data_IF_157042989537
#
_entry.id   IF_157042989537
#
_cell.length_a   1.000
_cell.length_b   1.000
_cell.length_c   1.000
_cell.angle_alpha   90.00
_cell.angle_beta   90.00
_cell.angle_gamma   90.00
#
_symmetry.space_group_name_H-M   'P 1'
#
loop_
_entity.id
_entity.type
_entity.pdbx_description
1 polymer ?
#
# COMPACT_ATOMS: atom_id res chain seq x y z
N UNK A 1 17.60 2.71 13.75
CA UNK A 1 17.64 3.83 13.59
C UNK A 1 16.20 3.56 12.67
N UNK A 2 15.33 4.54 13.31
CA UNK A 2 13.42 4.36 12.68
C UNK A 2 13.85 4.37 10.78
N UNK A 3 13.55 3.08 9.97
CA UNK A 3 13.73 3.30 9.21
C UNK A 3 12.23 3.53 8.48
N UNK A 4 11.93 4.38 7.55
CA UNK A 4 10.52 4.43 6.26
C UNK A 4 10.59 3.31 5.82
N UNK A 5 9.33 2.74 5.53
CA UNK A 5 9.11 1.98 4.69
C UNK A 5 8.24 2.29 3.42
N UNK A 6 7.76 2.37 2.29
CA UNK A 6 6.61 2.54 1.44
C UNK A 6 6.61 1.21 0.72
N UNK A 7 5.54 1.01 1.13
CA UNK A 7 4.93 -0.13 0.80
C UNK A 7 3.83 -0.29 -0.69
N UNK A 8 4.23 -0.66 -2.06
CA UNK A 8 3.30 -0.48 -3.10
C UNK A 8 2.31 -1.89 -2.80
N UNK A 9 1.26 -1.53 -2.49
CA UNK A 9 0.58 -2.29 -1.62
C UNK A 9 -0.84 -2.48 -3.20
N UNK A 10 -0.62 -2.06 -4.12
CA UNK A 10 -1.06 -2.54 -5.36
C UNK A 10 -0.94 -3.48 -5.93
N UNK A 11 0.35 -3.88 -6.41
CA UNK A 11 1.66 -4.75 -6.47
C UNK A 11 1.34 -5.85 -5.62
N UNK A 12 1.55 -6.30 -4.57
CA UNK A 12 1.39 -6.97 -3.57
C UNK A 12 0.49 -7.83 -3.14
N UNK A 13 -0.83 -6.83 -3.34
CA UNK A 13 -1.90 -7.20 -3.48
C UNK A 13 -2.51 -8.01 -4.35
N UNK A 14 -1.94 -7.84 -5.85
CA UNK A 14 -2.41 -8.44 -7.22
C UNK A 14 -1.66 -9.64 -7.24
N UNK A 15 -0.16 -9.45 -6.64
CA UNK A 15 0.88 -10.84 -6.32
C UNK A 15 0.24 -11.91 -6.88
N UNK A 16 0.37 -13.14 -7.62
CA UNK A 16 -0.39 -14.50 -8.27
C UNK A 16 -1.87 -14.68 -8.58
N UNK A 17 -2.61 -13.18 -8.68
CA UNK A 17 -3.85 -12.93 -8.88
C UNK A 17 -4.60 -12.25 -10.10
N UNK A 18 -5.31 -12.54 -10.23
CA UNK A 18 -6.16 -11.46 -11.43
C UNK A 18 -6.82 -10.78 -10.90
N UNK A 19 -7.15 -10.35 -9.47
CA UNK A 19 -8.03 -9.62 -8.82
C UNK A 19 -6.67 -9.40 -7.80
N UNK A 20 -6.77 -7.71 -7.43
CA UNK A 20 -6.03 -7.93 -6.15
C UNK A 20 -6.99 -8.09 -4.73
N UNK A 21 -6.06 -8.17 -3.31
CA UNK A 21 -6.78 -8.90 -2.38
C UNK A 21 -6.02 -7.95 -1.34
N UNK A 22 -7.10 -7.29 -0.71
CA UNK A 22 -6.86 -6.72 0.80
C UNK A 22 -6.35 -7.63 1.92
N UNK A 23 -6.44 -8.82 2.14
CA UNK A 23 -6.37 -10.32 3.05
C UNK A 23 -4.48 -10.32 2.49
N UNK A 24 -4.11 -10.15 1.50
CA UNK A 24 -2.84 -10.47 1.21
C UNK A 24 -2.28 -9.72 1.22
N UNK A 25 -2.49 -8.78 0.99
CA UNK A 25 -1.75 -7.16 1.32
C UNK A 25 -1.51 -7.03 2.87
N UNK A 26 -2.69 -7.08 3.75
CA UNK A 26 -2.60 -7.49 5.25
C UNK A 26 -1.79 -8.11 5.28
N UNK A 27 -1.58 -9.83 5.27
CA UNK A 27 -0.58 -10.28 5.89
C UNK A 27 0.78 -10.17 5.62
N UNK A 28 1.14 -9.74 3.96
CA UNK A 28 2.16 -9.45 3.85
C UNK A 28 2.77 -8.14 4.50
N UNK A 29 2.49 -7.46 4.67
CA UNK A 29 2.77 -6.16 5.72
C UNK A 29 2.74 -6.45 6.93
N UNK A 30 1.98 -7.49 7.37
CA UNK A 30 2.13 -7.86 8.92
C UNK A 30 3.48 -8.91 9.45
N UNK A 31 3.60 -9.63 8.27
CA UNK A 31 5.26 -10.27 8.31
C UNK A 31 6.46 -9.32 8.19
N UNK A 32 6.08 -8.24 7.27
CA UNK A 32 7.03 -7.31 7.70
C UNK A 32 7.55 -6.47 8.83
N UNK A 33 5.84 -6.08 9.25
CA UNK A 33 6.45 -5.40 10.67
C UNK A 33 6.38 -6.30 11.82
N UNK A 34 6.53 -7.49 11.50
CA UNK A 34 7.28 -8.82 12.50
C UNK A 34 8.59 -8.76 12.42
N UNK A 35 8.77 -8.51 10.82
CA UNK A 35 10.45 -8.86 11.24
C UNK A 35 11.14 -7.45 11.53
N UNK A 36 10.00 -6.42 11.16
CA UNK A 36 10.82 -5.07 11.59
C UNK A 36 9.85 -4.13 12.10
N UNK A 37 10.27 -4.56 13.59
CA UNK A 37 9.29 -3.78 14.47
C UNK A 37 9.25 -2.29 15.18
N UNK A 38 10.96 -1.80 14.32
CA UNK A 38 11.29 -0.62 14.61
C UNK A 38 10.90 0.52 13.21
N UNK A 39 10.37 -0.14 12.12
CA UNK A 39 9.98 0.51 10.98
C UNK A 39 8.82 1.04 11.42
N UNK A 40 8.52 1.93 10.48
CA UNK A 40 7.69 3.18 10.25
C UNK A 40 6.95 2.44 8.67
N UNK A 41 5.66 1.72 8.53
CA UNK A 41 5.23 1.13 7.26
C UNK A 41 4.17 2.18 7.01
N UNK A 42 3.98 2.66 5.55
CA UNK A 42 3.13 3.38 4.86
C UNK A 42 2.60 2.74 3.75
N UNK A 43 1.38 1.88 3.74
CA UNK A 43 1.35 1.40 2.95
C UNK A 43 -0.01 2.27 1.79
N UNK A 44 0.90 1.81 0.19
CA UNK A 44 -0.51 3.31 -0.36
C UNK A 44 -0.69 2.02 -1.63
N UNK A 45 -1.95 2.38 -1.85
CA UNK A 45 -2.61 1.75 -3.00
C UNK A 45 -3.12 2.85 -4.40
N UNK A 46 -3.24 2.07 -5.01
CA UNK A 46 -4.27 2.87 -6.61
C UNK A 46 -5.58 3.78 -6.34
N UNK A 47 -5.82 4.38 -6.50
CA UNK A 47 -6.92 5.02 -6.48
C UNK A 47 -8.40 4.27 -7.05
N UNK A 48 -7.66 3.08 -7.89
CA UNK A 48 -9.04 2.18 -8.39
C UNK A 48 -9.08 0.72 -7.58
N UNK A 49 -8.12 1.47 -6.69
CA UNK A 49 -7.64 -0.12 -5.44
C UNK A 49 -8.79 -0.88 -4.87
N UNK A 50 -9.79 0.16 -4.37
CA UNK A 50 -10.98 -0.13 -3.46
C UNK A 50 -12.00 -0.92 -4.38
N UNK A 51 -12.51 -0.38 -5.92
CA UNK A 51 -13.19 -0.75 -7.00
C UNK A 51 -12.41 -2.29 -7.53
N UNK A 52 -11.35 -2.57 -7.36
CA UNK A 52 -11.26 -3.88 -7.63
C UNK A 52 -11.09 -4.66 -6.53
N UNK A 53 -11.14 -4.40 -5.32
CA UNK A 53 -11.20 -5.61 -4.59
C UNK A 53 -12.32 -6.46 -4.18
N UNK A 54 -12.38 -7.31 -3.28
CA UNK A 54 -13.82 -8.18 -3.36
C UNK A 54 -14.45 -6.96 -2.61
N UNK A 55 -16.25 -7.07 -2.66
CA UNK A 55 -16.96 -5.92 -1.86
C UNK A 55 -17.20 -6.22 -0.55
N UNK A 56 -16.56 -7.33 -0.13
CA UNK A 56 -16.79 -7.71 1.13
C UNK A 56 -15.64 -7.20 1.73
N UNK A 57 -14.21 -7.04 1.24
CA UNK A 57 -13.23 -5.95 1.54
C UNK A 57 -13.29 -4.83 1.40
N UNK A 58 -13.78 -4.23 0.40
CA UNK A 58 -13.93 -2.65 0.70
C UNK A 58 -14.75 -1.87 2.04
N UNK A 59 -15.34 -2.00 2.89
CA UNK A 59 -15.84 -1.74 3.94
C UNK A 59 -14.39 -1.71 4.90
N UNK A 60 -13.72 -2.80 4.91
CA UNK A 60 -12.36 -2.58 5.73
C UNK A 60 -11.30 -1.94 5.28
N UNK A 61 -11.36 -1.79 3.74
CA UNK A 61 -10.22 -0.89 3.23
C UNK A 61 -10.46 0.43 3.73
N UNK A 62 -12.00 0.83 3.59
CA UNK A 62 -12.49 2.28 3.98
C UNK A 62 -12.19 2.63 5.20
N UNK A 63 -11.94 1.56 5.93
CA UNK A 63 -11.59 1.73 6.74
C UNK A 63 -10.38 1.90 7.56
N UNK A 64 -9.44 1.27 6.54
CA UNK A 64 -7.46 1.48 7.15
C UNK A 64 -7.00 2.93 6.28
N UNK A 65 -8.08 3.45 5.53
CA UNK A 65 -7.43 4.42 4.58
C UNK A 65 -8.35 5.52 5.52
N UNK A 66 -9.45 5.18 6.56
CA UNK A 66 -10.09 6.51 7.20
C UNK A 66 -8.76 6.47 8.69
N UNK A 67 -8.04 5.01 8.96
CA UNK A 67 -7.48 5.09 9.83
C UNK A 67 -6.22 5.56 9.82
N UNK A 68 -5.55 6.04 8.60
CA UNK A 68 -4.37 6.32 8.11
C UNK A 68 -3.24 5.12 7.82
N UNK A 69 -4.01 3.81 7.77
CA UNK A 69 -3.33 2.45 7.85
C UNK A 69 -2.55 2.27 6.35
N UNK A 70 -3.89 2.82 5.69
CA UNK A 70 -3.22 2.62 3.63
C UNK A 70 -3.70 4.35 3.26
N UNK A 71 -2.88 4.50 2.32
CA UNK A 71 -2.62 5.75 1.38
C UNK A 71 -3.24 6.05 0.21
N UNK A 72 -4.25 6.12 -0.33
CA UNK A 72 -4.72 6.02 -1.61
C UNK A 72 -5.14 7.32 -2.27
N UNK A 73 -4.37 7.90 -3.35
CA UNK A 73 -4.48 9.00 -4.01
C UNK A 73 -5.72 9.04 -4.87
N UNK A 74 -6.35 10.53 -4.66
CA UNK A 74 -7.25 10.70 -5.06
C UNK A 74 -7.81 10.41 -6.66
N UNK A 75 -8.95 9.74 -7.12
CA UNK A 75 -8.87 9.64 -8.75
C UNK A 75 -8.66 10.74 -9.50
N UNK A 76 -8.02 11.06 -10.38
CA UNK A 76 -7.66 11.78 -11.60
C UNK A 76 -6.31 12.81 -11.27
N UNK A 77 -5.87 11.96 -10.32
CA UNK A 77 -3.81 12.90 -10.48
C UNK A 77 -3.27 12.49 -11.17
N UNK A 78 -2.99 13.07 -12.36
CA UNK A 78 -1.97 12.80 -13.57
C UNK A 78 -0.58 12.27 -12.98
N UNK A 79 -0.28 11.04 -12.58
CA UNK A 79 1.06 10.72 -12.46
C UNK A 79 0.96 8.52 -11.76
N UNK A 80 -0.48 8.16 -11.60
CA UNK A 80 -0.29 6.81 -11.19
C UNK A 80 0.39 6.30 -9.82
N UNK A 81 0.12 5.64 -9.38
CA UNK A 81 0.27 5.30 -7.50
C UNK A 81 1.47 5.01 -7.53
N UNK A 82 2.15 4.92 -8.77
CA UNK A 82 4.05 4.72 -8.98
C UNK A 82 4.56 6.24 -8.50
N UNK A 83 3.95 7.16 -8.96
CA UNK A 83 4.69 8.32 -9.18
C UNK A 83 4.47 8.81 -7.33
N UNK A 84 3.45 9.02 -6.95
CA UNK A 84 3.06 8.83 -5.37
C UNK A 84 3.75 8.15 -4.14
N UNK A 85 4.39 7.08 -4.81
CA UNK A 85 5.05 6.40 -3.87
C UNK A 85 6.31 6.59 -3.47
N UNK A 86 6.92 7.48 -5.37
CA UNK A 86 8.20 7.52 -5.05
C UNK A 86 8.15 9.09 -4.49
N UNK A 87 7.18 9.69 -4.36
CA UNK A 87 6.92 11.04 -3.93
C UNK A 87 7.26 11.58 -2.44
N UNK A 88 6.07 9.98 -1.93
CA UNK A 88 6.46 9.91 0.06
C UNK A 88 8.07 9.84 0.08
N UNK A 89 7.91 8.78 -0.76
CA UNK A 89 9.83 8.05 0.10
C UNK A 89 10.69 9.03 -0.70
N UNK A 90 10.84 9.95 -1.64
CA UNK A 90 11.76 11.02 -1.34
C UNK A 90 11.48 11.65 -0.18
N UNK A 91 10.63 12.42 -0.02
CA UNK A 91 10.09 13.10 0.82
C UNK A 91 10.46 13.03 2.33
N UNK A 92 10.25 11.58 2.63
CA UNK A 92 10.29 11.40 4.36
C UNK A 92 12.20 10.64 4.02
N UNK A 93 12.81 10.14 3.19
CA UNK A 93 13.60 9.09 2.74
C UNK A 93 13.84 8.11 3.00
N UNK A 94 12.14 7.16 2.97
CA UNK A 94 11.67 5.57 2.86
C UNK A 94 13.06 5.05 1.86
N UNK A 95 12.51 3.85 2.42
CA UNK A 95 12.99 2.83 1.61
C UNK A 95 11.92 2.42 0.68
N UNK A 96 11.76 1.97 -0.73
CA UNK A 96 10.76 1.32 -1.36
C UNK A 96 10.52 -0.11 -0.98
N UNK A 97 9.21 -0.31 -0.60
CA UNK A 97 8.83 -1.95 -0.90
C UNK A 97 8.28 -2.07 -1.82
N UNK A 98 8.67 -2.70 -3.33
CA UNK A 98 7.50 -2.90 -4.63
C UNK A 98 8.17 -4.29 -4.78
N UNK A 99 7.84 -4.93 -5.52
CA UNK A 99 7.86 -6.27 -6.04
C UNK A 99 7.83 -6.20 -7.98
N UNK A 100 7.57 -4.81 -8.24
CA UNK A 100 7.99 -4.21 -9.93
C UNK A 100 9.77 -3.57 -9.80
N UNK A 101 10.26 -3.84 -10.59
CA UNK A 101 11.56 -3.94 -11.23
C UNK A 101 11.95 -2.78 -11.63
#
# INVERSE_FOLDING_TARGET
MSHHVVVDGSNLATEGRSLPSLAQLNEAVMAFMAEHPEALITVVVDATFGHRIDRKETAEFDDAVANNELVAPPAGAVGRGDAFVLSIANKVGATILSNDS
#
